data_IF_622684504714
#
_entry.id   IF_622684504714
#
_cell.length_a   1.000
_cell.length_b   1.000
_cell.length_c   1.000
_cell.angle_alpha   90.00
_cell.angle_beta   90.00
_cell.angle_gamma   90.00
#
_symmetry.space_group_name_H-M   'P 1'
#
loop_
_entity.id
_entity.type
_entity.pdbx_description
1 polymer ?
#
# COMPACT_ATOMS: atom_id res chain seq x y z
N UNK A 1 -2.15 -14.72 16.09
CA UNK A 1 -2.75 -14.25 15.70
C UNK A 1 -2.87 -14.31 13.73
N UNK A 2 -4.21 -13.81 13.38
CA UNK A 2 -3.99 -14.53 12.04
C UNK A 2 -3.81 -12.94 11.23
N UNK A 3 -3.24 -12.91 10.74
CA UNK A 3 -3.34 -11.44 9.53
C UNK A 3 -3.79 -11.68 8.42
N UNK A 4 -4.29 -10.45 7.89
CA UNK A 4 -5.67 -10.63 6.73
C UNK A 4 -4.55 -9.43 5.65
N UNK A 5 -3.86 -9.50 4.64
CA UNK A 5 -3.87 -8.63 3.43
C UNK A 5 -5.03 -7.76 3.03
N UNK A 6 -5.05 -6.66 3.24
CA UNK A 6 -6.04 -5.46 2.24
C UNK A 6 -5.64 -5.10 1.11
N UNK A 7 -5.95 -5.43 0.63
CA UNK A 7 -6.28 -5.65 -0.94
C UNK A 7 -7.64 -4.84 -1.65
N UNK A 8 -7.74 -4.06 -2.68
CA UNK A 8 -8.74 -3.49 -3.08
C UNK A 8 -9.26 -4.80 -4.04
N UNK A 9 -10.48 -4.39 -3.63
CA UNK A 9 -12.00 -5.32 -4.42
C UNK A 9 -11.89 -5.47 -5.65
N UNK A 10 -12.66 -6.78 -6.37
CA UNK A 10 -13.23 -6.59 -7.46
C UNK A 10 -13.92 -7.15 -8.33
N UNK A 11 -14.59 -6.94 -6.55
CA UNK A 11 -16.31 -7.56 -7.27
C UNK A 11 -16.95 -5.97 -7.60
N UNK A 12 -17.91 -6.29 -8.46
CA UNK A 12 -18.42 -5.12 -9.68
C UNK A 12 -19.33 -4.70 -8.76
N UNK A 13 -20.10 -5.67 -8.18
CA UNK A 13 -21.32 -5.25 -7.12
C UNK A 13 -21.17 -4.03 -6.05
N UNK A 14 -19.59 -4.55 -5.68
CA UNK A 14 -18.91 -3.19 -4.31
C UNK A 14 -18.53 -2.32 -5.46
N UNK A 15 -17.71 -1.96 -6.20
CA UNK A 15 -16.80 -1.60 -6.76
C UNK A 15 -17.42 -0.43 -8.31
N UNK A 16 -17.94 -1.28 -8.84
CA UNK A 16 -18.99 -0.83 -10.51
C UNK A 16 -18.02 -1.61 -11.43
N UNK A 17 -18.39 -1.62 -12.37
CA UNK A 17 -17.59 -1.93 -13.20
C UNK A 17 -16.31 -1.84 -14.32
N UNK A 18 -15.44 -1.67 -13.04
CA UNK A 18 -14.26 -1.17 -13.53
C UNK A 18 -12.55 -1.23 -12.37
N UNK A 19 -12.43 -1.94 -12.68
CA UNK A 19 -10.66 -1.93 -11.88
C UNK A 19 -9.75 -1.51 -12.62
N UNK A 20 -8.58 -0.66 -12.30
CA UNK A 20 -9.03 -0.05 -10.78
C UNK A 20 -9.99 0.66 -11.69
N UNK A 21 -10.63 1.68 -10.34
CA UNK A 21 -11.92 2.16 -10.06
C UNK A 21 -11.70 3.90 -10.23
N UNK A 22 -10.15 4.27 -10.13
CA UNK A 22 -9.49 5.23 -11.40
C UNK A 22 -8.51 5.18 -12.33
N UNK A 23 -8.50 5.72 -13.47
CA UNK A 23 -7.67 5.52 -14.46
C UNK A 23 -6.80 7.03 -14.69
N UNK A 24 -7.68 7.58 -14.24
CA UNK A 24 -7.00 9.83 -15.17
C UNK A 24 -6.99 10.56 -13.69
N UNK A 25 -6.31 11.52 -13.76
CA UNK A 25 -6.07 12.29 -13.09
C UNK A 25 -5.89 13.65 -12.87
N UNK A 26 -6.42 15.12 -12.46
CA UNK A 26 -5.88 16.01 -13.15
C UNK A 26 -4.54 17.05 -12.14
N UNK A 27 -3.61 17.30 -12.48
CA UNK A 27 -3.12 17.98 -11.95
C UNK A 27 -2.54 19.44 -12.52
N UNK A 28 -2.63 20.47 -11.54
CA UNK A 28 -2.05 21.66 -11.59
C UNK A 28 -0.99 22.01 -11.62
N UNK A 29 0.36 21.75 -11.58
CA UNK A 29 1.19 21.43 -11.64
C UNK A 29 2.34 20.74 -12.86
N UNK A 30 3.27 20.97 -13.66
CA UNK A 30 3.85 20.15 -14.06
C UNK A 30 4.42 18.48 -13.09
N UNK A 31 4.05 17.40 -13.57
CA UNK A 31 4.87 16.01 -13.44
C UNK A 31 6.11 16.18 -12.72
N UNK A 32 6.70 16.70 -13.26
CA UNK A 32 8.41 16.98 -13.10
C UNK A 32 9.03 18.00 -12.10
N UNK A 33 7.61 18.68 -11.53
CA UNK A 33 7.57 20.03 -10.62
C UNK A 33 8.20 19.34 -9.24
N UNK A 34 9.26 19.76 -8.18
CA UNK A 34 9.86 19.03 -7.39
C UNK A 34 8.61 18.59 -6.18
N UNK A 35 7.89 19.51 -6.21
CA UNK A 35 6.59 19.14 -5.02
C UNK A 35 5.34 18.22 -5.83
N UNK A 36 6.04 17.70 -6.65
CA UNK A 36 4.81 17.23 -7.31
C UNK A 36 4.79 15.64 -6.40
N UNK A 37 3.98 15.32 -6.41
CA UNK A 37 3.65 13.51 -5.27
C UNK A 37 4.96 12.35 -6.13
N UNK A 38 5.05 12.53 -7.06
CA UNK A 38 5.90 11.61 -7.91
C UNK A 38 7.50 11.84 -8.24
N UNK A 39 8.44 12.97 -7.45
CA UNK A 39 8.87 13.61 -7.32
C UNK A 39 9.60 13.15 -6.05
N UNK A 40 8.90 12.71 -4.94
CA UNK A 40 9.41 12.27 -3.52
C UNK A 40 8.91 10.89 -3.37
N UNK A 41 10.35 10.00 -2.75
CA UNK A 41 10.17 8.61 -2.25
C UNK A 41 10.19 8.66 -0.56
N UNK A 42 9.42 7.60 -0.02
CA UNK A 42 9.39 7.21 1.28
C UNK A 42 8.42 7.89 1.70
N UNK A 43 8.62 9.26 3.09
CA UNK A 43 8.03 9.81 3.66
C UNK A 43 7.74 11.21 3.68
N UNK A 44 6.18 11.22 3.03
CA UNK A 44 5.41 12.52 2.15
C UNK A 44 6.24 13.64 3.38
N UNK A 45 6.13 14.75 2.58
CA UNK A 45 5.91 16.48 3.02
C UNK A 45 4.70 16.51 3.32
N UNK A 46 4.24 17.09 4.21
CA UNK A 46 2.80 17.41 4.37
C UNK A 46 2.41 18.92 3.24
N UNK A 47 3.15 19.59 2.40
CA UNK A 47 3.39 20.71 1.65
C UNK A 47 2.85 19.67 0.21
N UNK A 48 3.45 18.73 0.03
CA UNK A 48 3.18 17.86 -0.98
C UNK A 48 2.17 18.17 -2.17
N UNK A 49 2.62 18.10 -3.66
CA UNK A 49 0.99 18.35 -4.10
C UNK A 49 0.87 17.22 -4.44
N UNK A 50 -0.61 16.48 -4.14
CA UNK A 50 -1.27 15.22 -4.83
C UNK A 50 -2.50 15.82 -5.85
N UNK A 51 -1.98 15.23 -7.18
CA UNK A 51 -2.90 15.16 -8.33
C UNK A 51 -4.43 14.55 -7.60
N UNK A 52 -5.45 15.28 -8.06
CA UNK A 52 -6.83 14.18 -8.22
C UNK A 52 -6.62 13.27 -8.94
N UNK A 53 -7.46 12.64 -8.25
CA UNK A 53 -7.94 11.24 -9.14
C UNK A 53 -9.27 11.21 -9.12
N UNK A 54 -9.38 10.81 -11.02
CA UNK A 54 -10.66 10.78 -11.54
C UNK A 54 -11.38 9.78 -11.83
N UNK A 55 -12.53 8.96 -10.89
CA UNK A 55 -13.33 8.23 -10.65
C UNK A 55 -13.95 7.94 -12.29
N UNK A 56 -13.69 6.76 -12.67
CA UNK A 56 -14.13 6.55 -13.76
C UNK A 56 -15.58 6.32 -13.70
N UNK A 57 -16.68 6.46 -14.92
CA UNK A 57 -18.26 7.02 -14.56
C UNK A 57 -18.81 5.76 -14.27
N UNK A 58 -18.70 4.67 -14.67
CA UNK A 58 -18.99 3.20 -14.04
C UNK A 58 -18.80 2.23 -12.80
N UNK A 59 -17.65 2.96 -12.11
CA UNK A 59 -16.93 2.88 -10.76
C UNK A 59 -18.12 3.72 -9.64
N UNK A 60 -18.27 2.52 -8.41
CA UNK A 60 -18.62 3.68 -7.38
C UNK A 60 -18.01 3.84 -6.82
N UNK A 61 -18.40 4.82 -5.77
CA UNK A 61 -17.31 5.72 -4.84
C UNK A 61 -16.96 4.28 -3.36
N UNK A 62 -16.52 4.24 -3.25
CA UNK A 62 -15.66 3.54 -1.88
C UNK A 62 -14.94 4.03 -0.98
N UNK A 63 -14.78 3.10 -0.21
CA UNK A 63 -13.75 3.45 1.33
C UNK A 63 -12.24 3.64 1.05
N UNK A 64 -11.74 2.45 0.10
CA UNK A 64 -10.81 2.36 -0.19
C UNK A 64 -11.06 2.41 -2.32
N UNK A 65 -10.17 3.22 -2.81
CA UNK A 65 -10.58 3.57 -4.04
C UNK A 65 -8.74 2.61 -4.54
N UNK A 66 -9.26 2.11 -5.66
CA UNK A 66 -8.51 1.76 -7.09
C UNK A 66 -7.67 2.77 -7.55
N UNK A 67 -6.77 2.97 -7.37
CA UNK A 67 -6.34 4.36 -8.40
C UNK A 67 -4.87 3.57 -9.21
N UNK A 68 -4.83 3.69 -10.21
CA UNK A 68 -3.57 3.26 -11.05
C UNK A 68 -2.62 4.57 -11.55
N UNK A 69 -2.89 6.11 -11.52
CA UNK A 69 -2.35 6.93 -11.43
C UNK A 69 -1.37 7.20 -9.92
N UNK A 70 -2.46 7.02 -9.00
CA UNK A 70 -1.42 6.95 -8.14
C UNK A 70 -1.37 5.81 -6.82
N UNK A 71 0.17 5.93 -7.02
CA UNK A 71 0.67 4.60 -6.72
C UNK A 71 0.30 4.26 -5.09
N UNK A 72 -0.23 5.16 -4.69
CA UNK A 72 -1.25 5.18 -2.47
C UNK A 72 -2.36 5.06 -2.85
N UNK A 73 -2.89 4.25 -1.69
CA UNK A 73 -3.98 4.15 -1.81
C UNK A 73 -4.86 5.48 -1.21
N UNK A 74 -6.17 5.65 -1.76
CA UNK A 74 -7.03 6.84 -1.74
C UNK A 74 -8.09 6.14 -0.94
N UNK A 75 -8.25 6.83 0.45
CA UNK A 75 -9.10 5.91 1.52
C UNK A 75 -10.18 7.70 1.81
N UNK A 76 -10.93 6.97 2.26
CA UNK A 76 -11.97 8.25 2.70
C UNK A 76 -11.94 8.49 4.26
N UNK A 77 -12.57 9.05 4.58
CA UNK A 77 -12.65 9.20 6.16
C UNK A 77 -13.00 8.59 7.36
N UNK A 78 -13.44 7.95 6.95
CA UNK A 78 -14.17 6.39 7.59
C UNK A 78 -13.08 5.29 7.91
N UNK A 79 -12.89 5.11 6.59
CA UNK A 79 -11.81 3.92 6.72
C UNK A 79 -10.70 4.89 7.60
N UNK A 80 -10.27 6.07 7.01
CA UNK A 80 -8.83 6.60 7.81
C UNK A 80 -8.93 6.69 8.96
N UNK A 81 -9.90 7.36 9.44
CA UNK A 81 -10.17 7.55 11.25
C UNK A 81 -10.55 6.05 11.60
N UNK A 82 -10.40 4.63 11.23
CA UNK A 82 -10.57 3.25 11.92
C UNK A 82 -8.58 3.26 11.89
N UNK A 83 -8.35 3.15 10.88
CA UNK A 83 -6.24 2.83 10.51
C UNK A 83 -5.78 3.43 11.65
N UNK A 84 -6.09 5.01 11.71
CA UNK A 84 -5.39 6.13 12.29
C UNK A 84 -5.23 5.52 14.12
N UNK A 85 -6.22 5.02 14.56
CA UNK A 85 -6.13 4.21 15.94
C UNK A 85 -5.18 3.37 16.10
N UNK A 86 -5.29 3.01 14.99
CA UNK A 86 -4.10 1.12 15.08
C UNK A 86 -2.86 1.62 14.76
N UNK A 87 -2.10 2.37 14.12
CA UNK A 87 -0.98 3.24 13.88
C UNK A 87 -0.38 4.53 13.99
N UNK A 88 0.36 4.84 15.24
CA UNK A 88 0.89 6.07 15.10
C UNK A 88 2.07 6.31 14.89
N UNK A 89 2.82 5.49 13.88
CA UNK A 89 4.08 6.35 13.74
C UNK A 89 4.06 4.92 11.96
N UNK A 90 5.02 5.75 11.33
CA UNK A 90 5.15 5.12 9.76
C UNK A 90 4.11 5.07 8.92
N UNK A 91 3.24 5.95 9.25
CA UNK A 91 2.27 6.00 8.68
C UNK A 91 1.52 7.71 8.22
N UNK A 92 1.35 8.22 7.48
CA UNK A 92 0.43 9.64 6.98
C UNK A 92 -0.36 9.26 6.25
N UNK A 93 -1.48 10.68 6.55
CA UNK A 93 -2.57 10.73 5.70
C UNK A 93 -2.87 11.92 5.17
N UNK A 94 -2.43 12.43 3.89
CA UNK A 94 -2.61 13.80 3.18
C UNK A 94 -4.16 14.24 2.93
N UNK A 95 -4.20 14.99 3.12
CA UNK A 95 -5.71 15.29 1.90
C UNK A 95 -5.46 14.70 0.70
N UNK A 96 -6.88 14.86 0.19
CA UNK A 96 -6.71 14.49 -1.37
C UNK A 96 -8.03 14.44 -1.89
N UNK A 97 -8.34 14.76 -3.41
CA UNK A 97 -9.70 14.67 -4.13
C UNK A 97 -9.77 13.95 -4.86
N UNK A 98 -11.35 13.02 -4.24
CA UNK A 98 -11.35 11.99 -5.63
C UNK A 98 -12.40 12.68 -6.61
N UNK A 99 -12.01 13.00 -7.86
CA UNK A 99 -12.68 13.75 -8.66
C UNK A 99 -14.26 12.37 -9.42
N UNK A 100 -15.38 13.04 -9.20
CA UNK A 100 -16.36 11.80 -9.38
C UNK A 100 -17.89 12.65 -10.18
N UNK A 101 -18.10 12.73 -11.40
CA UNK A 101 -19.12 13.26 -12.53
C UNK A 101 -18.86 14.70 -11.98
N UNK A 102 -17.36 15.58 -12.12
CA UNK A 102 -17.43 16.58 -12.43
C UNK A 102 -17.52 17.25 -10.58
N UNK A 103 -17.35 16.65 -9.90
CA UNK A 103 -18.03 16.82 -8.43
C UNK A 103 -16.43 16.49 -7.82
N UNK A 104 -15.61 17.55 -6.73
CA UNK A 104 -14.99 16.94 -5.90
C UNK A 104 -15.48 16.35 -5.06
N UNK A 105 -14.65 15.53 -4.14
CA UNK A 105 -14.98 14.73 -2.69
C UNK A 105 -13.86 14.51 -1.74
N UNK A 106 -13.92 15.21 -0.84
CA UNK A 106 -12.73 14.83 0.10
C UNK A 106 -12.07 13.42 0.52
N UNK A 107 -11.59 13.19 0.42
CA UNK A 107 -10.71 11.59 0.42
C UNK A 107 -9.22 11.84 1.14
N UNK A 108 -8.28 11.08 1.33
CA UNK A 108 -7.11 11.07 1.94
C UNK A 108 -6.29 10.11 1.52
N UNK A 109 -4.98 10.47 0.98
CA UNK A 109 -3.78 9.86 0.64
C UNK A 109 -3.18 9.19 1.97
N UNK A 110 -3.05 7.71 1.64
CA UNK A 110 -2.25 6.99 2.80
C UNK A 110 -1.10 6.94 2.14
N UNK A 111 -0.04 7.62 2.94
CA UNK A 111 1.63 7.00 2.97
C UNK A 111 2.22 5.96 4.13
N UNK A 112 2.26 5.07 3.80
CA UNK A 112 3.02 4.00 4.60
C UNK A 112 5.11 4.42 4.35
N UNK A 113 5.63 4.62 5.07
CA UNK A 113 6.80 4.88 4.78
C UNK A 113 7.66 4.22 5.78
N UNK A 114 7.25 3.43 7.17
CA UNK A 114 8.25 2.90 7.83
C UNK A 114 7.49 1.28 7.24
N UNK A 115 8.31 0.51 7.33
CA UNK A 115 8.09 -1.33 7.15
C UNK A 115 8.61 -2.16 8.12
N UNK A 116 7.93 -2.78 8.50
CA UNK A 116 8.00 -3.96 9.86
C UNK A 116 8.58 -4.79 9.58
N UNK A 117 9.57 -4.90 9.16
CA UNK A 117 10.13 -6.03 8.71
C UNK A 117 10.56 -7.02 9.70
N UNK A 118 10.87 -6.33 10.65
CA UNK A 118 11.07 -7.30 12.20
C UNK A 118 10.21 -8.12 12.71
N UNK A 119 9.02 -8.23 11.54
CA UNK A 119 8.02 -9.56 12.04
C UNK A 119 8.10 -10.22 11.28
N UNK A 120 9.20 -10.57 10.12
CA UNK A 120 9.55 -11.24 9.20
C UNK A 120 9.95 -12.69 10.27
N UNK A 121 9.46 -13.81 10.19
CA UNK A 121 10.62 -15.11 10.55
C UNK A 121 11.13 -15.16 8.83
N UNK A 122 12.42 -14.51 8.91
CA UNK A 122 13.30 -14.90 8.03
C UNK A 122 13.83 -16.48 7.79
N UNK A 123 13.97 -17.23 8.90
CA UNK A 123 13.97 -18.45 8.55
C UNK A 123 13.57 -19.33 7.43
N UNK A 124 12.16 -18.97 8.01
CA UNK A 124 11.24 -20.01 6.53
C UNK A 124 10.69 -18.85 5.50
N UNK A 125 11.31 -17.82 5.40
CA UNK A 125 11.05 -16.88 4.13
C UNK A 125 12.09 -16.93 3.47
N UNK A 126 11.57 -16.68 1.72
CA UNK A 126 12.38 -16.33 0.25
C UNK A 126 12.66 -14.83 0.48
N UNK A 127 13.91 -14.71 0.16
CA UNK A 127 14.15 -13.59 -0.17
C UNK A 127 15.53 -13.92 -1.63
N UNK A 128 14.77 -12.93 -2.69
CA UNK A 128 15.95 -13.08 -3.89
C UNK A 128 16.28 -12.20 -4.35
N UNK A 129 17.09 -11.72 -4.99
CA UNK A 129 17.81 -10.67 -6.00
C UNK A 129 16.96 -10.90 -6.65
N UNK A 130 16.35 -10.02 -7.69
CA UNK A 130 15.55 -10.40 -8.54
C UNK A 130 16.11 -8.88 -9.81
N UNK A 131 15.67 -9.55 -10.61
CA UNK A 131 16.33 -8.52 -11.88
C UNK A 131 14.80 -7.70 -12.60
N UNK A 132 15.28 -7.31 -13.90
CA UNK A 132 13.55 -6.75 -14.98
C UNK A 132 12.43 -7.83 -14.41
N UNK A 133 11.29 -7.34 -14.57
CA UNK A 133 10.29 -8.29 -14.07
C UNK A 133 10.21 -8.98 -13.27
N UNK A 134 11.00 -8.80 -11.96
CA UNK A 134 11.09 -9.84 -11.08
C UNK A 134 11.57 -10.85 -11.26
N UNK A 135 12.47 -11.15 -12.41
CA UNK A 135 13.04 -12.38 -12.74
C UNK A 135 14.39 -12.83 -12.11
N UNK A 136 13.90 -14.06 -11.05
CA UNK A 136 15.16 -14.39 -10.02
C UNK A 136 16.34 -14.54 -10.56
N UNK A 137 17.35 -13.67 -9.87
CA UNK A 137 18.95 -14.35 -9.83
C UNK A 137 19.61 -14.60 -8.93
N UNK A 138 19.23 -14.67 -7.72
CA UNK A 138 19.80 -15.65 -6.65
C UNK A 138 18.93 -15.34 -5.36
N UNK A 139 19.15 -16.29 -4.42
CA UNK A 139 18.28 -16.61 -2.95
C UNK A 139 19.43 -16.18 -2.38
N UNK A 140 19.15 -14.80 -1.49
CA UNK A 140 19.85 -14.23 -0.70
C UNK A 140 19.61 -14.66 0.80
N UNK A 141 20.80 -15.22 1.48
CA UNK A 141 20.74 -15.52 2.90
C UNK A 141 20.45 -14.45 4.12
N UNK A 142 19.41 -13.67 4.37
CA UNK A 142 19.01 -13.09 4.95
C UNK A 142 18.56 -13.76 6.49
N UNK A 143 19.30 -12.74 7.21
CA UNK A 143 18.74 -13.54 8.61
C UNK A 143 17.80 -12.48 9.53
N UNK A 144 18.14 -11.06 9.45
CA UNK A 144 17.38 -10.20 10.15
C UNK A 144 16.96 -8.93 9.22
N UNK A 145 15.74 -8.26 9.94
CA UNK A 145 15.52 -6.85 8.86
C UNK A 145 16.46 -6.16 8.98
N UNK A 146 17.87 -5.64 9.82
CA UNK A 146 19.02 -5.12 9.73
C UNK A 146 19.32 -5.92 7.95
N UNK A 147 19.72 -7.34 8.19
CA UNK A 147 20.13 -7.66 7.36
C UNK A 147 19.78 -7.11 5.84
N UNK A 148 18.34 -7.38 6.15
CA UNK A 148 17.46 -6.95 4.30
C UNK A 148 17.06 -5.84 4.27
N UNK A 149 16.98 -4.82 5.31
CA UNK A 149 17.93 -3.22 4.90
C UNK A 149 18.58 -2.97 3.99
N UNK A 150 20.12 -3.39 5.06
CA UNK A 150 21.42 -3.31 4.14
C UNK A 150 21.59 -4.12 2.98
N UNK A 151 20.54 -4.99 2.48
CA UNK A 151 20.76 -5.85 1.21
C UNK A 151 19.87 -4.79 -0.08
N UNK A 152 18.73 -4.25 0.32
CA UNK A 152 18.34 -3.31 -0.54
C UNK A 152 18.91 -1.74 -0.37
N UNK A 153 19.53 -1.77 0.74
CA UNK A 153 20.42 0.04 0.66
C UNK A 153 21.63 -0.70 -0.76
N UNK A 154 22.33 -1.80 -1.04
CA UNK A 154 23.29 -2.33 -1.47
C UNK A 154 23.33 -2.75 -2.86
N UNK A 155 21.91 -3.26 -3.00
CA UNK A 155 21.73 -4.20 -4.05
C UNK A 155 20.61 -3.65 -4.92
N UNK A 156 19.73 -2.26 -4.39
CA UNK A 156 18.52 -1.79 -5.49
C UNK A 156 19.18 -0.50 -6.20
N UNK A 157 19.16 -0.72 -7.62
CA UNK A 157 19.40 0.07 -8.56
C UNK A 157 18.46 0.32 -9.46
N UNK A 158 17.93 2.14 -9.06
CA UNK A 158 16.94 2.41 -10.51
C UNK A 158 17.54 2.25 -11.90
N UNK A 159 18.73 1.96 -12.02
CA UNK A 159 19.21 2.39 -13.71
C UNK A 159 19.17 0.42 -13.73
N UNK A 160 19.56 -0.32 -13.08
CA UNK A 160 19.74 -1.60 -13.90
C UNK A 160 18.39 -2.44 -13.66
N UNK A 161 17.43 -1.83 -13.30
CA UNK A 161 16.37 -2.40 -12.73
C UNK A 161 16.54 -3.84 -11.47
N UNK A 162 18.21 -4.06 -10.96
CA UNK A 162 18.12 -4.85 -9.73
C UNK A 162 17.56 -4.43 -8.76
N UNK A 163 16.98 -5.48 -7.98
CA UNK A 163 16.09 -5.28 -6.45
C UNK A 163 16.43 -6.67 -5.48
N UNK A 164 15.93 -6.42 -4.82
CA UNK A 164 15.51 -7.28 -3.28
C UNK A 164 13.78 -7.53 -3.41
N UNK A 165 13.65 -8.74 -3.48
CA UNK A 165 12.37 -9.11 -3.44
C UNK A 165 11.79 -10.20 -2.44
N UNK A 166 10.68 -10.14 -1.65
CA UNK A 166 10.71 -11.14 -0.97
C UNK A 166 9.31 -12.30 -1.91
N UNK A 167 9.77 -13.48 -2.25
CA UNK A 167 9.29 -14.28 -3.06
C UNK A 167 8.33 -15.47 -2.38
N UNK A 168 8.37 -15.65 -0.59
CA UNK A 168 8.07 -16.34 0.03
C UNK A 168 8.08 -15.56 1.72
N UNK A 169 7.00 -14.97 2.36
CA UNK A 169 7.09 -13.97 3.26
C UNK A 169 6.25 -15.31 4.42
N UNK A 170 6.79 -15.39 5.42
CA UNK A 170 6.23 -15.59 6.84
C UNK A 170 6.47 -14.71 7.91
N UNK A 171 5.53 -14.55 8.86
CA UNK A 171 5.57 -13.81 9.68
C UNK A 171 5.61 -14.63 10.88
N UNK A 172 5.82 -13.92 11.93
CA UNK A 172 6.23 -14.06 13.56
C UNK A 172 4.94 -14.30 13.92
N UNK A 173 4.76 -15.75 15.05
CA UNK A 173 3.41 -15.92 15.20
C UNK A 173 2.79 -14.76 16.48
N UNK A 174 4.18 -14.44 17.26
CA UNK A 174 3.61 -12.94 17.95
C UNK A 174 4.08 -11.70 17.67
N UNK A 175 2.83 -11.14 17.21
CA UNK A 175 2.93 -9.45 16.62
C UNK A 175 1.98 -9.02 17.50
N UNK A 176 2.68 -7.61 18.01
CA UNK A 176 1.69 -7.22 19.26
C UNK A 176 0.91 -6.14 18.10
N UNK A 177 1.45 -5.92 17.33
CA UNK A 177 0.12 -4.65 16.01
C UNK A 177 -0.62 -4.65 15.76
N UNK A 178 -1.47 -4.53 15.57
CA UNK A 178 -2.85 -4.55 14.95
C UNK A 178 -2.71 -3.85 13.34
N UNK A 179 -1.79 -3.60 12.80
CA UNK A 179 -1.68 -3.02 11.52
C UNK A 179 -0.25 -3.09 11.13
N UNK A 180 0.49 -3.87 10.11
CA UNK A 180 1.84 -3.48 9.70
C UNK A 180 1.88 -3.40 8.38
N UNK A 181 2.95 -3.17 8.01
CA UNK A 181 3.55 -2.91 6.57
C UNK A 181 4.67 -3.67 6.13
N UNK A 182 4.59 -4.23 5.10
CA UNK A 182 5.55 -5.00 4.74
C UNK A 182 5.37 -4.99 2.83
N UNK A 183 7.09 -4.59 2.34
CA UNK A 183 7.16 -3.61 1.15
C UNK A 183 7.97 -5.09 0.36
N UNK A 184 7.72 -4.78 -0.91
CA UNK A 184 8.71 -5.86 -1.62
C UNK A 184 8.08 -7.48 -1.44
N UNK A 185 7.08 -7.44 -1.43
CA UNK A 185 5.92 -8.55 -1.34
C UNK A 185 5.05 -8.22 -2.40
N UNK A 186 4.58 -9.55 -2.92
CA UNK A 186 3.57 -9.66 -3.89
C UNK A 186 2.32 -8.92 -3.82
N UNK A 187 1.50 -7.82 -4.44
CA UNK A 187 0.28 -7.09 -3.92
C UNK A 187 0.37 -6.00 -3.13
N UNK A 188 -0.77 -5.98 -2.37
CA UNK A 188 -0.55 -4.59 -1.10
C UNK A 188 0.75 -5.40 -0.29
N UNK A 189 0.98 -3.78 0.39
CA UNK A 189 1.55 -4.16 1.42
C UNK A 189 1.20 -3.64 2.81
N UNK A 190 -0.24 -3.98 2.91
CA UNK A 190 -1.17 -3.53 4.23
C UNK A 190 -1.55 -4.46 4.79
N UNK A 191 -1.17 -4.98 5.75
CA UNK A 191 -1.99 -6.06 6.67
C UNK A 191 -2.38 -5.47 7.74
N UNK A 192 -3.65 -6.58 8.47
CA UNK A 192 -4.02 -5.92 9.14
C UNK A 192 -4.80 -7.19 10.25
N UNK A 193 -4.71 -7.20 11.62
CA UNK A 193 -4.94 -8.34 12.59
C UNK A 193 -6.29 -8.66 12.23
N UNK A 194 -7.23 -10.14 12.68
CA UNK A 194 -8.43 -10.51 12.88
C UNK A 194 -9.07 -9.23 13.56
N UNK A 195 -9.15 -8.81 14.58
CA UNK A 195 -9.93 -7.49 14.98
C UNK A 195 -10.06 -6.69 14.52
N UNK A 196 -9.02 -6.19 13.70
CA UNK A 196 -9.14 -4.51 12.96
C UNK A 196 -10.03 -4.70 11.58
N UNK A 197 -9.43 -6.41 10.65
CA UNK A 197 -10.60 -6.32 9.76
C UNK A 197 -12.04 -6.37 10.27
N UNK A 198 -12.19 -6.80 11.50
CA UNK A 198 -13.38 -7.06 12.22
C UNK A 198 -13.90 -5.55 11.89
N UNK A 199 -13.27 -4.77 12.70
CA UNK A 199 -13.55 -3.40 13.14
C UNK A 199 -14.08 -2.90 11.55
N UNK A 200 -13.26 -2.96 10.47
CA UNK A 200 -13.18 -2.05 9.53
C UNK A 200 -14.75 -3.23 8.35
N UNK A 201 -14.82 -4.07 9.00
CA UNK A 201 -16.26 -4.84 8.10
C UNK A 201 -17.58 -4.60 9.17
N UNK A 202 -16.95 -3.94 10.61
CA UNK A 202 -18.55 -3.84 11.25
C UNK A 202 -18.78 -2.23 10.95
N UNK A 203 -18.11 -1.58 10.35
CA UNK A 203 -17.86 -0.33 9.72
C UNK A 203 -18.58 0.09 8.68
N UNK A 204 -18.71 -1.40 8.13
CA UNK A 204 -19.69 -1.10 6.43
C UNK A 204 -18.22 -0.49 5.32
N UNK A 205 -16.49 -0.69 5.82
CA UNK A 205 -16.06 0.13 4.70
C UNK A 205 -16.35 -0.51 3.47
N UNK A 206 -16.61 -0.12 2.39
CA UNK A 206 -16.17 -0.57 0.97
C UNK A 206 -15.06 -0.77 0.16
N UNK A 207 -15.17 -1.44 -0.50
CA UNK A 207 -13.93 -1.52 -2.11
C UNK A 207 -12.51 -2.08 -1.45
N UNK A 208 -12.73 -3.33 -0.15
CA UNK A 208 -11.49 -3.39 0.50
C UNK A 208 -12.13 -4.95 0.33
N UNK A 209 -10.80 -6.49 -0.22
CA UNK A 209 -10.84 -7.44 0.17
C UNK A 209 -10.16 -8.12 0.73
N UNK A 210 -10.37 -8.75 1.69
CA UNK A 210 -9.48 -9.49 2.90
C UNK A 210 -8.60 -10.85 2.54
N UNK A 211 -7.87 -10.66 2.28
CA UNK A 211 -7.00 -12.00 1.60
C UNK A 211 -5.93 -12.29 3.08
N UNK A 212 -6.66 -13.72 3.68
CA UNK A 212 -5.69 -14.50 4.26
C UNK A 212 -4.33 -14.54 4.01
N UNK A 213 -3.44 -14.08 5.51
CA UNK A 213 -2.20 -14.51 5.01
C UNK A 213 -1.61 -15.82 5.33
N UNK A 214 -1.62 -16.83 4.72
CA UNK A 214 -1.08 -17.75 5.17
C UNK A 214 0.50 -17.87 5.19
N UNK A 215 0.52 -18.54 6.63
CA UNK A 215 1.94 -18.67 7.21
C UNK A 215 2.39 -20.02 6.32
#
# INVERSE_FOLDING_TARGET
>A
MSFYKLEYSSDEEVIGKTAPQSQEFVSLIPVDHPNHLWSVWGELPDDIYIPDSILHRKAKVTDLISSSPIYYPIISDKLKNILAKHRSTGLKFLPTHLIVKDKKIDYWLMNAYKFDYQYIDFKKSIINKVGIGRVKIETLKINSASELETAIKKIVSPNTGVSVWIDKLVLQDNIPDEMIFIDRFKGSNYYVSESLKEEIENANCTGIDFVPHLQ
#
